data_IF_769652088300
#
_entry.id   IF_769652088300
#
_cell.length_a   1.000
_cell.length_b   1.000
_cell.length_c   1.000
_cell.angle_alpha   90.00
_cell.angle_beta   90.00
_cell.angle_gamma   90.00
#
_symmetry.space_group_name_H-M   'P 1'
#
loop_
_entity.id
_entity.type
_entity.pdbx_description
1 polymer ?
#
# COMPACT_ATOMS: atom_id res chain seq x y z
N UNK A 1 -4.16 3.72 -9.17
CA UNK A 1 -3.60 3.99 -10.72
C UNK A 1 -3.13 5.36 -10.55
N UNK A 2 -3.64 6.42 -10.90
CA UNK A 2 -2.73 7.55 -10.43
C UNK A 2 -2.15 8.08 -9.65
N UNK A 3 -2.11 7.89 -8.69
CA UNK A 3 -1.15 7.25 -7.49
C UNK A 3 -0.23 6.70 -7.51
N UNK A 4 0.11 5.18 -8.24
CA UNK A 4 1.20 4.65 -8.48
C UNK A 4 1.81 5.30 -9.91
N UNK A 5 0.94 5.66 -10.74
CA UNK A 5 1.91 6.35 -11.69
C UNK A 5 2.65 7.51 -11.49
N UNK A 6 1.84 8.76 -10.70
CA UNK A 6 2.69 9.76 -9.95
C UNK A 6 3.77 8.99 -9.00
N UNK A 7 3.70 8.03 -8.20
CA UNK A 7 5.34 7.47 -7.74
C UNK A 7 6.38 6.96 -8.25
N UNK A 8 5.53 6.24 -9.45
CA UNK A 8 6.53 6.19 -10.65
C UNK A 8 7.79 7.44 -10.78
N UNK A 9 6.75 8.10 -11.94
CA UNK A 9 7.14 9.13 -11.78
C UNK A 9 8.47 9.86 -11.32
N UNK A 10 7.88 10.19 -9.59
CA UNK A 10 8.73 10.77 -8.52
C UNK A 10 9.67 9.56 -8.59
N UNK A 11 9.77 8.67 -8.24
CA UNK A 11 10.81 7.81 -8.16
C UNK A 11 11.96 8.01 -9.73
N UNK A 12 11.56 7.60 -10.83
CA UNK A 12 12.31 8.86 -11.94
C UNK A 12 12.85 10.00 -12.16
N UNK A 13 12.49 11.06 -11.24
CA UNK A 13 12.73 11.93 -11.47
C UNK A 13 13.93 12.33 -9.97
N UNK A 14 13.94 11.52 -9.37
CA UNK A 14 14.45 11.54 -7.59
C UNK A 14 15.35 9.92 -7.71
N UNK A 15 16.21 9.21 -8.72
CA UNK A 15 16.08 8.08 -8.76
C UNK A 15 16.97 7.94 -7.56
N UNK A 16 17.84 8.72 -6.99
CA UNK A 16 18.68 8.69 -5.89
C UNK A 16 18.31 8.64 -4.46
N UNK A 17 17.15 8.65 -4.60
CA UNK A 17 16.57 9.06 -2.95
C UNK A 17 16.45 7.29 -2.79
N UNK A 18 16.55 7.82 -1.60
CA UNK A 18 16.47 5.89 -1.11
C UNK A 18 15.32 5.81 -0.30
N UNK A 19 14.31 4.91 -1.03
CA UNK A 19 12.90 4.59 -0.73
C UNK A 19 12.62 3.86 0.81
N UNK A 20 13.98 3.25 1.23
CA UNK A 20 13.82 2.83 2.69
C UNK A 20 12.73 1.62 3.10
N UNK A 21 12.20 1.18 1.00
CA UNK A 21 11.54 -0.40 1.74
C UNK A 21 12.17 -1.52 1.61
N UNK A 22 11.83 -2.47 2.50
CA UNK A 22 12.27 -3.78 2.52
C UNK A 22 11.74 -4.95 1.70
N UNK A 23 11.90 -5.30 0.71
CA UNK A 23 11.66 -6.33 -0.12
C UNK A 23 11.82 -7.97 0.80
N UNK A 24 10.72 -8.44 0.64
CA UNK A 24 10.24 -10.15 1.23
C UNK A 24 11.18 -11.10 0.39
N UNK A 25 11.79 -12.01 0.83
CA UNK A 25 12.53 -12.56 0.38
C UNK A 25 11.38 -14.35 -0.36
N UNK A 26 11.89 -14.46 -1.43
CA UNK A 26 11.08 -15.24 -2.22
C UNK A 26 12.26 -16.56 -2.94
N UNK A 27 12.84 -16.78 -2.43
CA UNK A 27 13.88 -17.67 -2.61
C UNK A 27 13.45 -19.28 -2.52
N UNK A 28 12.36 -19.99 -2.00
CA UNK A 28 11.43 -21.13 -2.14
C UNK A 28 10.08 -21.01 -2.47
N UNK A 29 9.37 -22.10 -2.84
CA UNK A 29 7.82 -22.26 -2.72
C UNK A 29 7.18 -21.72 -1.12
N UNK A 30 7.95 -22.03 -0.53
CA UNK A 30 6.75 -21.49 1.07
C UNK A 30 7.48 -20.02 1.16
N UNK A 31 8.20 -19.58 0.90
CA UNK A 31 8.81 -18.24 1.13
C UNK A 31 8.21 -17.21 -0.27
N UNK A 32 7.60 -17.87 -1.31
CA UNK A 32 7.06 -17.26 -2.34
C UNK A 32 5.13 -17.12 -2.04
N UNK A 33 4.95 -18.51 -1.62
CA UNK A 33 3.67 -18.67 -0.84
C UNK A 33 3.58 -17.16 0.37
N UNK A 34 4.29 -17.42 1.25
CA UNK A 34 3.86 -16.51 2.18
C UNK A 34 3.95 -14.89 2.13
N UNK A 35 5.32 -14.96 0.49
CA UNK A 35 4.93 -13.55 -0.15
C UNK A 35 3.85 -12.88 -0.54
N UNK A 36 3.26 -14.00 -1.30
CA UNK A 36 2.05 -13.51 -2.11
C UNK A 36 0.76 -13.57 -0.84
N UNK A 37 0.58 -14.06 -0.15
CA UNK A 37 -0.84 -14.06 1.03
C UNK A 37 -0.64 -12.79 1.52
N UNK A 38 1.04 -12.17 2.42
CA UNK A 38 1.21 -11.38 3.02
C UNK A 38 1.27 -10.03 2.23
N UNK A 39 1.62 -9.82 1.29
CA UNK A 39 1.56 -8.48 0.30
C UNK A 39 0.31 -8.19 -0.43
N UNK A 40 -0.26 -9.43 -1.38
CA UNK A 40 -1.94 -9.36 -2.13
C UNK A 40 -2.63 -9.17 -1.07
N UNK A 41 -2.85 -10.15 -0.71
CA UNK A 41 -3.92 -10.58 0.03
C UNK A 41 -4.34 -10.13 2.03
N UNK A 42 -3.44 -10.20 2.69
CA UNK A 42 -3.72 -10.06 4.01
C UNK A 42 -3.55 -8.63 3.57
N UNK A 43 -2.78 -7.30 3.18
CA UNK A 43 -2.48 -5.94 3.41
C UNK A 43 -3.86 -5.88 3.18
N UNK A 44 -4.77 -5.93 2.24
CA UNK A 44 -5.88 -5.35 1.38
C UNK A 44 -6.81 -5.50 2.40
N UNK A 45 -7.31 -6.50 3.36
CA UNK A 45 -7.68 -6.94 4.62
C UNK A 45 -7.23 -6.32 5.67
N UNK A 46 -6.31 -6.36 6.38
CA UNK A 46 -5.39 -5.53 7.69
C UNK A 46 -5.45 -4.11 7.89
N UNK A 47 -4.95 -4.05 6.67
CA UNK A 47 -4.51 -2.51 6.76
C UNK A 47 -5.85 -1.67 6.23
N UNK A 48 -6.70 -1.99 5.46
CA UNK A 48 -8.02 -0.74 5.65
C UNK A 48 -8.53 -0.64 6.16
N UNK A 49 -9.03 -2.16 7.15
CA UNK A 49 -10.03 -2.13 8.36
C UNK A 49 -9.45 -1.99 9.62
N UNK A 50 -7.68 -1.37 9.66
CA UNK A 50 -6.77 -1.03 10.68
C UNK A 50 -6.89 0.90 10.53
N UNK A 51 -6.34 0.80 9.32
CA UNK A 51 -5.93 2.46 8.94
C UNK A 51 -6.69 3.01 8.61
N UNK A 52 -8.19 2.82 7.79
CA UNK A 52 -9.45 3.10 7.73
C UNK A 52 -10.39 3.29 8.26
N UNK A 53 -11.04 2.11 8.58
CA UNK A 53 -12.34 1.73 9.22
C UNK A 53 -12.12 1.75 10.56
N UNK A 54 -10.92 1.65 11.74
CA UNK A 54 -10.74 1.60 12.81
C UNK A 54 -10.25 3.24 12.87
N UNK A 55 -9.20 3.78 12.38
CA UNK A 55 -8.54 5.16 12.78
C UNK A 55 -9.49 5.96 12.19
N UNK A 56 -10.16 6.21 11.31
CA UNK A 56 -10.23 7.54 10.26
C UNK A 56 -11.89 7.50 11.12
N UNK A 57 -12.64 8.24 12.06
CA UNK A 57 -13.47 8.70 12.64
C UNK A 57 -14.17 9.81 11.99
N UNK A 58 -15.64 9.92 12.02
CA UNK A 58 -16.68 10.83 11.22
C UNK A 58 -17.53 11.29 12.18
N UNK A 59 -16.40 12.21 13.35
CA UNK A 59 -17.54 12.64 14.01
C UNK A 59 -17.49 14.36 13.97
N UNK A 60 -16.34 14.94 13.27
CA UNK A 60 -16.68 15.97 12.63
C UNK A 60 -15.53 16.17 11.36
N UNK A 61 -15.99 17.31 10.42
CA UNK A 61 -14.64 17.72 9.65
C UNK A 61 -13.54 17.90 9.94
N UNK A 62 -13.35 18.66 11.34
CA UNK A 62 -11.76 18.97 11.76
C UNK A 62 -11.49 17.34 12.31
N UNK A 63 -12.12 16.10 12.74
CA UNK A 63 -11.47 15.02 13.52
C UNK A 63 -11.84 14.03 12.03
N UNK A 64 -12.46 14.16 10.98
CA UNK A 64 -12.05 13.23 10.10
C UNK A 64 -10.87 14.07 9.31
N UNK A 65 -10.46 14.95 8.86
CA UNK A 65 -9.19 15.59 8.53
C UNK A 65 -7.94 15.08 9.22
N UNK A 66 -7.91 15.45 10.80
CA UNK A 66 -7.15 14.92 11.93
C UNK A 66 -6.06 13.35 11.67
N UNK A 67 -8.07 12.67 11.73
CA UNK A 67 -7.34 10.95 11.48
C UNK A 67 -7.52 10.18 10.62
N UNK A 68 -7.67 11.31 9.50
CA UNK A 68 -7.24 10.81 8.00
C UNK A 68 -5.33 11.00 7.85
N UNK A 69 -4.95 12.17 8.21
CA UNK A 69 -3.70 12.80 8.10
C UNK A 69 -2.98 11.27 9.59
N UNK A 70 -3.05 10.98 10.38
CA UNK A 70 -2.51 10.03 11.35
C UNK A 70 -2.79 8.56 10.51
N UNK A 71 -4.49 8.17 10.07
CA UNK A 71 -4.40 6.81 9.46
C UNK A 71 -3.23 6.84 8.23
N UNK A 72 -2.75 8.14 7.18
CA UNK A 72 -1.87 7.50 6.15
C UNK A 72 -0.53 8.00 7.09
N UNK A 73 0.03 8.44 8.02
CA UNK A 73 1.03 8.95 8.37
C UNK A 73 1.65 7.33 9.00
N UNK A 74 0.71 6.79 9.90
CA UNK A 74 0.87 5.19 10.33
C UNK A 74 1.20 4.25 9.15
N UNK A 75 0.56 4.41 8.46
CA UNK A 75 0.44 3.72 7.01
C UNK A 75 2.08 3.49 6.35
N UNK A 76 2.18 5.21 6.11
CA UNK A 76 3.71 5.45 5.55
C UNK A 76 5.07 4.75 6.25
N UNK A 77 4.73 4.60 7.33
CA UNK A 77 5.69 4.46 8.69
C UNK A 77 6.04 2.79 8.53
N UNK A 78 4.91 2.15 8.25
CA UNK A 78 4.83 0.79 8.31
C UNK A 78 5.77 0.50 6.76
N UNK A 79 5.64 0.61 5.84
CA UNK A 79 5.79 1.09 4.95
C UNK A 79 7.56 0.96 4.73
N UNK A 80 7.80 2.66 4.96
CA UNK A 80 9.55 2.69 4.96
C UNK A 80 10.31 3.38 5.81
N UNK A 81 11.38 3.11 5.86
CA UNK A 81 12.09 3.76 6.93
C UNK A 81 13.02 5.27 6.80
N UNK A 82 12.66 5.66 5.42
CA UNK A 82 13.25 6.76 4.54
C UNK A 82 11.85 8.07 4.53
N UNK A 83 12.67 9.07 5.04
CA UNK A 83 11.71 10.32 4.56
C UNK A 83 10.93 10.49 3.13
N UNK A 84 11.66 10.30 2.33
CA UNK A 84 11.33 10.21 1.04
C UNK A 84 10.39 8.65 0.71
N UNK A 85 10.43 7.40 1.25
CA UNK A 85 9.74 6.79 0.99
C UNK A 85 8.27 6.44 2.13
N UNK A 86 8.24 7.23 2.71
CA UNK A 86 7.16 8.02 3.94
C UNK A 86 6.26 8.85 2.93
N UNK A 87 7.32 9.68 2.41
CA UNK A 87 6.27 10.46 1.45
C UNK A 87 5.80 9.95 -0.19
N UNK A 88 6.17 8.82 -0.28
CA UNK A 88 5.56 8.15 -1.53
C UNK A 88 4.49 7.24 -0.77
N UNK A 89 4.58 6.92 0.06
CA UNK A 89 3.08 5.58 0.68
C UNK A 89 2.85 6.41 1.23
N UNK A 90 2.43 8.01 1.78
CA UNK A 90 1.52 8.72 1.97
C UNK A 90 0.56 9.20 0.96
N UNK A 91 1.46 9.47 -0.30
CA UNK A 91 0.84 9.83 -1.90
C UNK A 91 -0.19 8.45 -1.93
N UNK A 92 0.06 7.20 -1.49
CA UNK A 92 -0.43 6.28 -2.15
C UNK A 92 -1.51 5.62 -1.19
N UNK A 93 -1.67 6.44 0.24
CA UNK A 93 -2.61 6.35 0.88
C UNK A 93 -3.66 7.16 0.89
N UNK A 94 -3.38 8.07 0.37
CA UNK A 94 -4.32 9.11 -0.17
C UNK A 94 -5.66 8.71 -0.60
N UNK A 95 -5.05 8.12 -2.02
CA UNK A 95 -6.23 7.76 -2.62
C UNK A 95 -7.58 6.90 -1.79
N UNK A 96 -6.56 5.92 -1.20
CA UNK A 96 -7.16 5.16 -0.38
C UNK A 96 -8.40 5.79 0.93
N UNK A 97 -7.59 6.70 1.37
CA UNK A 97 -7.88 6.97 2.28
C UNK A 97 -9.51 8.14 1.84
N UNK A 98 -8.95 8.78 0.72
CA UNK A 98 -10.63 9.78 0.28
C UNK A 98 -11.80 8.57 -0.38
N UNK A 99 -11.39 7.61 -0.83
CA UNK A 99 -12.18 6.35 -0.95
C UNK A 99 -13.20 6.24 0.09
N UNK A 100 -12.82 5.68 0.78
CA UNK A 100 -12.83 5.16 2.25
C UNK A 100 -14.13 6.19 2.76
N UNK A 101 -13.58 7.87 3.13
CA UNK A 101 -14.96 8.87 3.25
C UNK A 101 -15.65 9.20 2.29
N UNK A 102 -15.55 8.63 0.87
CA UNK A 102 -16.54 9.45 0.46
C UNK A 102 -17.28 8.32 0.07
N UNK A 103 -17.30 7.16 -0.25
CA UNK A 103 -18.27 6.11 -0.28
C UNK A 103 -18.67 5.64 1.05
N UNK A 104 -17.87 5.67 2.40
CA UNK A 104 -18.32 4.70 3.53
C UNK A 104 -18.40 3.36 3.66
N UNK A 105 -17.74 2.93 3.03
CA UNK A 105 -17.79 1.17 2.44
C UNK A 105 -16.68 0.75 2.23
N UNK A 106 -16.10 0.20 3.10
CA UNK A 106 -14.32 -0.41 3.24
C UNK A 106 -14.20 -1.17 2.48
N UNK A 107 -15.13 -2.74 1.85
CA UNK A 107 -15.12 -3.37 1.29
C UNK A 107 -14.79 -2.57 -0.50
N UNK A 108 -15.28 -1.41 -0.83
CA UNK A 108 -15.05 -0.46 -1.46
C UNK A 108 -13.27 -0.37 -1.84
N UNK A 109 -12.96 -0.36 -0.48
CA UNK A 109 -11.14 -0.15 -0.38
C UNK A 109 -10.24 -1.07 -0.14
N UNK A 110 -11.04 -1.80 0.42
CA UNK A 110 -10.45 -3.09 0.10
C UNK A 110 -9.68 -4.11 -1.13
N UNK A 111 -11.18 -3.61 -1.72
CA UNK A 111 -11.09 -4.37 -3.33
C UNK A 111 -10.30 -3.42 -3.81
N UNK A 112 -10.23 -2.15 -4.11
CA UNK A 112 -8.76 -1.19 -4.99
C UNK A 112 -7.86 -1.41 -4.22
N UNK A 113 -7.16 -1.93 -3.23
CA UNK A 113 -6.23 -2.09 -2.73
C UNK A 113 -6.26 -3.47 -2.97
N UNK A 114 -6.63 -4.79 -2.81
CA UNK A 114 -6.49 -5.97 -3.16
C UNK A 114 -5.76 -5.99 -4.53
N UNK A 115 -6.92 -5.08 -5.65
CA UNK A 115 -6.30 -4.99 -7.05
C UNK A 115 -4.80 -4.40 -7.44
N UNK A 116 -4.52 -3.46 -6.82
CA UNK A 116 -3.54 -2.72 -7.07
C UNK A 116 -2.53 -3.68 -6.68
N UNK A 117 -2.22 -4.68 -5.19
CA UNK A 117 -1.47 -5.24 -4.82
C UNK A 117 -1.14 -6.62 -5.83
N UNK A 118 -2.25 -6.97 -6.41
CA UNK A 118 -2.41 -8.18 -7.57
C UNK A 118 -1.91 -7.77 -8.16
N UNK A 119 -1.82 -6.36 -8.96
CA UNK A 119 -0.74 -6.06 -10.41
C UNK A 119 0.40 -5.52 -9.67
N UNK A 120 0.81 -5.12 -8.57
CA UNK A 120 2.32 -4.65 -8.25
C UNK A 120 3.18 -5.99 -8.04
N UNK A 121 2.17 -6.83 -6.46
CA UNK A 121 3.00 -7.92 -5.79
C UNK A 121 2.85 -9.09 -6.96
N UNK A 122 1.51 -9.00 -7.80
CA UNK A 122 1.07 -10.20 -8.33
C UNK A 122 2.46 -10.28 -9.94
N UNK A 123 2.80 -9.20 -10.25
CA UNK A 123 4.02 -9.23 -11.30
C UNK A 123 5.00 -10.22 -11.06
N UNK A 124 5.70 -9.15 -9.45
CA UNK A 124 6.62 -10.10 -8.83
C UNK A 124 6.61 -11.62 -8.73
N UNK A 125 5.46 -12.23 -8.43
CA UNK A 125 5.05 -13.67 -8.09
C UNK A 125 5.11 -14.57 -9.46
N UNK A 126 4.61 -13.63 -10.44
CA UNK A 126 4.89 -14.40 -12.08
C UNK A 126 6.28 -14.54 -13.00
N UNK A 127 6.99 -13.58 -12.66
CA UNK A 127 7.91 -13.05 -13.02
C UNK A 127 9.55 -14.22 -12.22
N UNK A 128 8.86 -14.18 -10.68
CA UNK A 128 9.71 -15.98 -9.96
C UNK A 128 9.47 -17.11 -10.38
N UNK A 129 8.05 -17.21 -10.89
CA UNK A 129 8.18 -18.32 -11.41
C UNK A 129 8.59 -18.75 -12.52
N UNK A 130 8.29 -17.76 -13.43
CA UNK A 130 8.92 -17.54 -15.02
C UNK A 130 10.69 -18.04 -14.84
N UNK A 131 10.84 -17.43 -14.12
CA UNK A 131 12.86 -17.76 -13.93
C UNK A 131 13.19 -19.09 -13.16
N UNK A 132 11.71 -19.94 -12.38
CA UNK A 132 12.53 -21.10 -11.99
C UNK A 132 12.02 -22.30 -12.85
N UNK A 133 11.22 -22.02 -13.91
CA UNK A 133 10.62 -22.61 -14.76
C UNK A 133 11.59 -22.69 -16.03
N UNK A 134 12.46 -21.79 -16.17
CA UNK A 134 13.24 -21.22 -17.36
C UNK A 134 14.52 -22.14 -17.30
#
# INVERSE_FOLDING_TARGET
MFAFGLTVFLEGVFPNFNTGTIGLKRDSWLTLLIFAVSTIFLPAVTEETFYRKNMIRFASKKIIVLTTFFSMLFYALEHSLSWWGILLAMIWAFPLSVSYIKTRNIYVVMTAHFIGNLIGNGCDVITTLIHWLS
#
